data_IF_762880464158
#
_entry.id   IF_762880464158
#
_cell.length_a   1.000
_cell.length_b   1.000
_cell.length_c   1.000
_cell.angle_alpha   90.00
_cell.angle_beta   90.00
_cell.angle_gamma   90.00
#
_symmetry.space_group_name_H-M   'P 1'
#
loop_
_entity.id
_entity.type
_entity.pdbx_description
1 polymer ?
#
# COMPACT_ATOMS: atom_id res chain seq x y z
N UNK A 1 -0.07 6.51 -28.81
CA UNK A 1 -0.54 6.53 -27.81
C UNK A 1 -0.01 7.45 -27.00
N UNK A 2 -0.42 8.13 -26.39
CA UNK A 2 0.58 9.40 -24.97
C UNK A 2 0.22 8.64 -23.83
N UNK A 3 1.10 8.46 -23.05
CA UNK A 3 1.21 8.43 -21.72
C UNK A 3 1.12 9.57 -21.02
N UNK A 4 0.11 9.58 -19.68
CA UNK A 4 0.53 10.77 -19.32
C UNK A 4 0.48 10.25 -17.46
N UNK A 5 1.52 10.46 -17.09
CA UNK A 5 2.34 10.40 -15.91
C UNK A 5 1.86 11.48 -14.91
N UNK A 6 1.41 10.57 -13.55
CA UNK A 6 1.23 11.46 -12.58
C UNK A 6 1.32 11.04 -11.47
N UNK A 7 2.34 11.79 -10.27
CA UNK A 7 2.47 11.11 -8.82
C UNK A 7 1.39 11.19 -7.87
N UNK A 8 1.29 10.24 -7.42
CA UNK A 8 0.28 10.10 -6.27
C UNK A 8 0.84 10.79 -4.84
N UNK A 9 0.00 11.52 -3.97
CA UNK A 9 0.26 12.59 -3.00
C UNK A 9 0.25 11.06 -1.38
N UNK A 10 0.63 11.19 -0.62
CA UNK A 10 0.17 10.78 0.68
C UNK A 10 -1.13 10.65 1.19
N UNK A 11 -1.71 11.57 1.11
CA UNK A 11 -3.67 11.32 1.27
C UNK A 11 -3.69 10.64 -0.04
N UNK A 12 -2.97 10.35 -0.96
CA UNK A 12 -4.38 9.19 -2.00
C UNK A 12 -3.47 8.08 -1.54
N UNK A 13 -2.91 7.60 -0.80
CA UNK A 13 -2.14 6.37 -0.45
C UNK A 13 -2.70 5.42 0.80
N UNK A 14 -3.28 6.76 1.80
CA UNK A 14 -4.39 6.10 3.19
C UNK A 14 -4.85 4.99 3.02
N UNK A 15 -5.88 5.12 1.83
CA UNK A 15 -7.24 4.71 1.48
C UNK A 15 -6.86 3.35 0.89
N UNK A 16 -5.89 3.44 0.23
CA UNK A 16 -5.06 2.44 -0.10
C UNK A 16 -4.52 1.05 1.03
N UNK A 17 -3.41 1.78 1.71
CA UNK A 17 -3.25 0.98 2.98
C UNK A 17 -4.16 0.42 3.78
N UNK A 18 -5.28 1.32 4.34
CA UNK A 18 -6.14 0.92 4.85
C UNK A 18 -7.11 -0.23 4.26
N UNK A 19 -7.20 -0.57 3.05
CA UNK A 19 -7.52 -1.59 1.92
C UNK A 19 -7.19 -3.17 2.29
N UNK A 20 -5.71 -2.43 2.16
CA UNK A 20 -4.19 -3.60 2.29
C UNK A 20 -4.33 -4.20 3.69
N UNK A 21 -4.57 -3.10 5.13
CA UNK A 21 -4.20 -3.91 6.50
C UNK A 21 -5.90 -4.52 6.58
N UNK A 22 -6.68 -4.27 6.13
CA UNK A 22 -8.16 -5.44 5.98
C UNK A 22 -7.57 -6.69 5.33
N UNK A 23 -6.94 -6.88 4.02
CA UNK A 23 -6.86 -7.77 3.20
C UNK A 23 -5.35 -8.53 3.87
N UNK A 24 -4.46 -8.19 5.11
CA UNK A 24 -3.62 -8.42 5.97
C UNK A 24 -4.18 -8.87 7.16
N UNK A 25 -5.48 -8.31 7.58
CA UNK A 25 -5.77 -8.54 8.75
C UNK A 25 -4.91 -8.02 10.23
N UNK A 26 -4.49 -7.13 9.52
CA UNK A 26 -4.43 -5.84 10.54
C UNK A 26 -5.22 -5.38 11.27
N UNK A 27 -5.11 -4.83 12.64
CA UNK A 27 -6.08 -3.77 13.08
C UNK A 27 -5.50 -2.71 12.93
N UNK A 28 -6.30 -1.79 12.47
CA UNK A 28 -6.33 -0.69 11.64
C UNK A 28 -7.55 0.62 12.08
N UNK A 29 -8.22 -0.02 13.23
CA UNK A 29 -9.48 0.47 13.60
C UNK A 29 -9.28 2.27 13.53
N UNK A 30 -8.55 2.27 14.82
CA UNK A 30 -8.12 3.67 14.89
C UNK A 30 -7.66 4.42 14.24
N UNK A 31 -6.59 3.84 13.37
CA UNK A 31 -5.86 5.02 12.17
C UNK A 31 -7.45 5.20 11.05
N UNK A 32 -8.19 4.48 10.90
CA UNK A 32 -9.32 4.73 9.95
C UNK A 32 -10.21 5.26 10.42
N UNK A 33 -10.49 5.54 11.58
CA UNK A 33 -11.56 6.33 12.26
C UNK A 33 -10.85 8.26 12.59
N UNK A 34 -9.82 8.25 12.61
CA UNK A 34 -8.56 9.18 12.27
C UNK A 34 -8.93 9.80 11.30
N UNK A 35 -8.43 8.95 10.00
CA UNK A 35 -8.52 9.31 8.52
C UNK A 35 -9.79 10.20 8.20
N UNK A 36 -10.98 9.21 8.73
CA UNK A 36 -12.18 9.91 7.90
C UNK A 36 -12.84 11.17 8.80
N UNK A 37 -12.10 11.11 10.17
CA UNK A 37 -12.55 12.43 10.65
C UNK A 37 -11.95 13.51 10.36
N UNK A 38 -10.56 13.18 9.93
CA UNK A 38 -10.13 14.88 9.33
C UNK A 38 -10.85 15.52 8.38
N UNK A 39 -11.63 14.30 7.33
CA UNK A 39 -12.37 14.70 6.01
C UNK A 39 -11.29 13.80 5.20
N UNK A 40 -10.56 12.83 5.28
CA UNK A 40 -10.16 11.59 4.37
C UNK A 40 -11.22 11.05 3.88
N UNK A 41 -10.90 10.33 2.30
CA UNK A 41 -11.69 9.55 1.52
C UNK A 41 -11.27 8.37 1.82
N UNK A 42 -12.23 7.12 1.20
CA UNK A 42 -11.65 5.99 0.88
C UNK A 42 -11.03 5.54 -0.29
N UNK A 43 -9.96 4.55 -0.55
CA UNK A 43 -9.12 4.30 -1.65
C UNK A 43 -10.02 4.55 -3.07
N UNK A 44 -9.86 5.42 -3.73
CA UNK A 44 -10.44 5.54 -5.41
C UNK A 44 -10.82 4.15 -6.16
N UNK A 45 -11.60 4.04 -6.53
CA UNK A 45 -12.00 2.69 -7.68
C UNK A 45 -10.53 2.90 -8.91
N UNK A 46 -10.50 4.04 -8.85
CA UNK A 46 -9.06 3.59 -10.09
C UNK A 46 -7.91 4.42 -9.03
N UNK A 47 -7.15 3.71 -9.71
CA UNK A 47 -5.52 4.67 -9.05
C UNK A 47 -4.99 5.55 -9.91
N UNK A 48 -5.00 6.76 -9.44
CA UNK A 48 -4.99 8.10 -9.95
C UNK A 48 -4.10 9.55 -8.55
N UNK A 49 -3.67 10.41 -8.78
CA UNK A 49 -3.08 10.78 -7.73
C UNK A 49 -5.39 11.78 -7.50
N UNK A 50 -5.45 12.27 -6.43
CA UNK A 50 -6.77 12.94 -6.27
C UNK A 50 -6.73 14.19 -7.28
N UNK A 51 -7.83 15.12 -7.13
CA UNK A 51 -7.81 16.41 -8.06
C UNK A 51 -8.74 17.12 -7.41
N UNK A 52 -8.75 18.31 -6.84
CA UNK A 52 -7.76 18.72 -6.49
C UNK A 52 -6.97 18.49 -5.44
N UNK A 53 -5.43 18.92 -5.52
CA UNK A 53 -4.33 18.49 -4.17
C UNK A 53 -5.27 19.11 -2.12
N UNK A 54 -5.51 17.98 -1.80
CA UNK A 54 -5.72 17.74 -0.64
C UNK A 54 -5.01 18.71 0.39
N UNK A 55 -5.47 19.61 1.63
CA UNK A 55 -5.30 20.66 2.37
C UNK A 55 -3.66 20.55 2.34
N UNK A 56 -2.84 21.27 2.89
CA UNK A 56 -1.43 20.65 3.75
C UNK A 56 -1.97 19.57 4.95
N UNK A 57 -3.02 20.67 5.76
CA UNK A 57 -3.07 19.43 7.51
C UNK A 57 -3.40 18.06 6.70
N UNK A 58 -4.35 17.94 5.79
CA UNK A 58 -4.80 16.55 5.74
C UNK A 58 -3.83 15.65 5.36
N UNK A 59 -2.76 16.16 4.21
CA UNK A 59 -1.68 15.83 3.87
C UNK A 59 -0.59 15.41 4.68
N UNK A 60 -0.30 16.21 5.98
CA UNK A 60 0.77 16.11 6.64
C UNK A 60 0.10 14.61 7.25
N UNK A 61 -1.13 15.03 7.68
CA UNK A 61 -1.82 13.79 8.65
C UNK A 61 -1.62 12.94 7.93
N UNK A 62 -1.70 12.32 6.97
CA UNK A 62 -1.81 11.35 5.79
C UNK A 62 -0.09 10.35 5.75
N UNK A 63 0.86 11.76 6.25
CA UNK A 63 1.91 10.82 6.23
C UNK A 63 2.64 10.36 7.58
N UNK A 64 1.82 11.07 8.56
CA UNK A 64 1.95 10.05 10.17
C UNK A 64 1.37 8.81 10.16
N UNK A 65 -0.32 8.83 9.62
CA UNK A 65 -1.04 7.76 9.56
C UNK A 65 0.14 6.85 8.57
N UNK A 66 0.18 6.66 7.28
CA UNK A 66 1.23 5.81 6.90
C UNK A 66 2.67 5.51 7.75
N UNK A 67 3.28 6.49 8.28
CA UNK A 67 4.46 5.59 9.12
C UNK A 67 3.38 5.04 10.32
N UNK A 68 1.94 5.03 10.83
CA UNK A 68 1.82 4.36 11.90
C UNK A 68 1.09 3.01 11.21
N UNK A 69 0.73 2.96 10.24
CA UNK A 69 -0.08 1.82 9.16
C UNK A 69 1.23 1.08 8.66
N UNK A 70 2.07 1.25 8.39
CA UNK A 70 3.52 0.66 8.28
C UNK A 70 4.09 -0.56 9.64
N UNK A 71 3.58 0.41 10.68
CA UNK A 71 4.24 -0.24 12.03
C UNK A 71 3.09 -1.44 12.91
N UNK A 72 1.56 -1.45 12.05
CA UNK A 72 0.88 -2.92 12.29
C UNK A 72 1.50 -3.97 11.91
N UNK A 73 1.33 -5.10 13.06
CA UNK A 73 1.28 -6.04 12.81
C UNK A 73 0.74 -6.54 11.63
N UNK A 74 1.03 -7.98 10.92
CA UNK A 74 0.99 -8.63 9.93
C UNK A 74 0.88 -9.92 9.95
N UNK A 75 -0.76 -10.35 10.25
CA UNK A 75 -0.84 -11.43 10.66
C UNK A 75 -0.76 -12.62 9.57
N UNK A 76 -0.72 -11.81 8.39
CA UNK A 76 -0.32 -13.37 6.91
C UNK A 76 1.12 -13.00 6.63
N UNK A 77 2.53 -12.41 7.22
CA UNK A 77 3.64 -12.57 7.50
C UNK A 77 4.49 -13.55 7.57
N UNK A 78 4.40 -14.55 7.99
CA UNK A 78 4.62 -16.04 8.04
C UNK A 78 4.53 -16.65 7.17
N UNK A 79 2.83 -16.43 5.89
CA UNK A 79 3.12 -17.26 4.73
C UNK A 79 3.04 -16.51 3.71
N UNK A 80 3.83 -14.96 4.00
CA UNK A 80 3.76 -14.23 2.67
C UNK A 80 6.00 -13.99 3.13
N UNK A 81 6.47 -14.75 2.74
CA UNK A 81 7.75 -14.10 2.47
C UNK A 81 8.27 -13.53 1.47
N UNK A 82 8.97 -12.48 2.21
CA UNK A 82 9.72 -11.67 1.35
C UNK A 82 11.31 -11.59 0.76
N UNK A 83 12.15 -12.79 1.34
CA UNK A 83 12.88 -13.08 0.85
C UNK A 83 12.94 -13.81 -0.51
N UNK A 84 13.78 -13.19 -1.31
CA UNK A 84 13.86 -13.91 -2.69
C UNK A 84 14.09 -15.47 -2.59
N UNK A 85 14.94 -15.87 -1.67
CA UNK A 85 15.57 -17.72 -1.71
C UNK A 85 14.10 -18.01 -1.66
N UNK A 86 13.42 -17.45 -0.14
CA UNK A 86 12.30 -18.17 0.82
C UNK A 86 11.21 -18.06 0.00
N UNK A 87 10.65 -16.90 -1.61
CA UNK A 87 9.77 -16.89 -2.33
C UNK A 87 9.93 -18.14 -3.51
N UNK A 88 11.42 -17.96 -4.11
CA UNK A 88 11.51 -18.81 -4.87
C UNK A 88 11.47 -20.43 -4.01
N UNK A 89 11.76 -20.84 -3.08
CA UNK A 89 11.65 -21.96 -2.44
C UNK A 89 9.71 -22.59 -2.41
N UNK A 90 9.18 -21.29 -2.63
CA UNK A 90 7.75 -21.47 -1.87
C UNK A 90 6.82 -21.84 -3.40
N UNK A 91 7.79 -22.13 -4.48
CA UNK A 91 7.35 -21.77 -5.78
C UNK A 91 7.67 -23.15 -6.35
N UNK A 92 6.48 -24.20 -6.23
CA UNK A 92 7.58 -25.36 -7.14
C UNK A 92 7.31 -25.69 -8.74
N UNK A 93 6.91 -24.78 -9.34
CA UNK A 93 7.35 -24.38 -10.95
C UNK A 93 8.26 -23.16 -11.00
N UNK A 94 9.30 -22.68 -10.42
CA UNK A 94 9.86 -21.82 -10.68
C UNK A 94 10.94 -21.69 -11.71
N UNK A 95 10.66 -21.09 -12.94
CA UNK A 95 11.20 -21.05 -14.16
C UNK A 95 12.70 -21.65 -14.74
N UNK A 96 13.43 -21.11 -12.51
CA UNK A 96 14.72 -20.94 -13.12
C UNK A 96 15.49 -19.74 -14.11
N UNK A 97 16.83 -19.66 -13.75
CA UNK A 97 17.45 -18.38 -14.89
C UNK A 97 17.65 -18.80 -16.25
N UNK A 98 16.54 -18.00 -17.03
CA UNK A 98 16.75 -18.47 -18.74
C UNK A 98 18.37 -18.95 -18.84
N UNK A 99 18.50 -19.94 -19.61
CA UNK A 99 19.95 -20.58 -20.26
C UNK A 99 20.66 -19.37 -21.16
N UNK A 100 21.60 -18.81 -20.00
CA UNK A 100 22.41 -17.58 -21.04
C UNK A 100 23.40 -18.29 -21.87
N UNK A 101 22.23 -18.87 -23.06
CA UNK A 101 22.96 -19.44 -24.17
C UNK A 101 24.05 -18.63 -24.67
N UNK A 102 24.89 -19.11 -25.03
CA UNK A 102 26.38 -19.11 -25.40
C UNK A 102 26.42 -18.92 -26.90
#
# INVERSE_FOLDING_TARGET
MNVRLTWTQPEDLVGHELRQAAQDGRDAQEIEERWYAAGGAPAPDRAGASEPPASPRLRALAERLLDELALLDVPLAADEPTGLDEIVAACPHWPGPADAGR
#
